data_IF_769234547458
#
_entry.id   IF_769234547458
#
_cell.length_a   1.000
_cell.length_b   1.000
_cell.length_c   1.000
_cell.angle_alpha   90.00
_cell.angle_beta   90.00
_cell.angle_gamma   90.00
#
_symmetry.space_group_name_H-M   'P 1'
#
loop_
_entity.id
_entity.type
_entity.pdbx_description
1 polymer ?
#
# COMPACT_ATOMS: atom_id res chain seq x y z
N UNK A 1 -6.40 7.97 4.69
CA UNK A 1 -6.11 8.01 3.28
C UNK A 1 -5.03 6.62 3.56
N UNK A 2 -5.88 5.60 2.05
CA UNK A 2 -5.29 4.23 1.55
C UNK A 2 -4.42 4.49 0.36
N UNK A 3 -3.83 3.40 0.13
CA UNK A 3 -2.27 3.13 -0.79
C UNK A 3 -2.52 1.81 -0.93
N UNK A 4 -1.98 1.11 -2.19
CA UNK A 4 -1.90 -0.47 -2.44
C UNK A 4 -0.33 -0.15 -3.79
N UNK A 5 0.76 -0.69 -2.36
CA UNK A 5 2.13 -1.15 -3.63
C UNK A 5 2.35 -2.51 -3.94
N UNK A 6 2.94 -2.33 -5.44
CA UNK A 6 3.43 -3.92 -5.56
C UNK A 6 4.62 -4.58 -4.41
N UNK A 7 4.14 -5.86 -4.16
CA UNK A 7 5.46 -6.16 -2.70
C UNK A 7 7.11 -6.12 -3.24
N UNK A 8 7.02 -6.10 -4.39
CA UNK A 8 8.45 -5.98 -4.95
C UNK A 8 9.14 -4.61 -5.24
N UNK A 9 8.20 -3.74 -4.99
CA UNK A 9 9.10 -2.23 -5.13
C UNK A 9 9.02 -1.86 -3.45
N UNK A 10 10.14 -2.68 -3.07
CA UNK A 10 10.60 -2.13 -1.49
C UNK A 10 10.80 -0.81 -0.90
N UNK A 11 11.24 0.10 -2.18
CA UNK A 11 11.60 0.96 -2.06
C UNK A 11 9.98 2.27 -1.66
N UNK A 12 9.31 1.77 -2.29
CA UNK A 12 8.25 2.66 -2.10
C UNK A 12 7.40 2.18 -0.74
N UNK A 13 7.51 0.74 -0.99
CA UNK A 13 6.81 0.63 0.57
C UNK A 13 7.30 1.40 2.05
N UNK A 14 8.71 1.15 2.17
CA UNK A 14 9.55 1.63 2.64
C UNK A 14 9.45 3.10 2.54
N UNK A 15 9.57 4.12 1.96
CA UNK A 15 8.95 5.53 1.93
C UNK A 15 7.33 5.87 2.38
N UNK A 16 6.74 4.98 1.98
CA UNK A 16 5.32 5.25 2.91
C UNK A 16 5.30 5.17 4.37
N UNK A 17 6.11 3.77 4.39
CA UNK A 17 6.36 3.83 5.83
C UNK A 17 7.16 4.85 6.69
N UNK A 18 7.97 5.95 6.34
CA UNK A 18 8.31 7.14 6.80
C UNK A 18 7.11 8.21 6.56
N UNK A 19 6.66 8.17 5.78
CA UNK A 19 5.31 9.04 6.06
C UNK A 19 4.28 8.73 6.64
N UNK A 20 4.59 7.93 7.41
CA UNK A 20 3.09 7.28 8.53
C UNK A 20 2.09 6.44 8.46
N UNK A 21 2.30 6.03 6.76
CA UNK A 21 2.01 4.69 6.57
C UNK A 21 2.15 3.22 7.24
N UNK A 22 1.46 2.60 7.23
CA UNK A 22 0.88 1.47 8.16
C UNK A 22 0.88 0.19 7.22
N UNK A 23 1.35 -1.08 6.87
CA UNK A 23 1.07 -1.94 6.29
C UNK A 23 -0.33 -2.59 6.94
N UNK A 24 -1.20 -3.34 6.05
CA UNK A 24 -2.48 -3.90 6.30
C UNK A 24 -2.38 -5.23 6.09
N UNK A 25 -1.56 -5.46 5.44
CA UNK A 25 -1.07 -7.34 4.78
C UNK A 25 -0.79 -6.94 3.70
N UNK A 26 -0.78 -8.60 2.97
CA UNK A 26 -0.52 -8.94 1.88
C UNK A 26 -1.78 -9.45 0.68
N UNK A 27 -2.32 -8.57 -0.25
CA UNK A 27 -2.79 -9.14 -1.27
C UNK A 27 -2.51 -9.76 -2.25
N UNK A 28 -2.94 -11.37 -2.64
CA UNK A 28 -1.91 -12.49 -3.25
C UNK A 28 -2.71 -12.38 -4.75
N UNK A 29 -1.58 -11.72 -5.57
CA UNK A 29 -2.16 -11.97 -7.11
C UNK A 29 -3.74 -11.37 -7.49
N UNK A 30 -3.38 -10.10 -6.85
CA UNK A 30 -4.53 -9.15 -7.47
C UNK A 30 -4.48 -7.97 -8.61
N UNK A 31 -3.13 -7.91 -8.85
CA UNK A 31 -2.50 -6.59 -9.85
C UNK A 31 -2.19 -7.36 -10.96
N UNK A 32 -2.71 -7.39 -12.36
CA UNK A 32 -1.85 -8.25 -13.66
C UNK A 32 -1.54 -7.03 -14.27
N UNK A 33 -0.06 -7.09 -14.00
CA UNK A 33 0.34 -6.62 -15.53
C UNK A 33 0.53 -6.99 -17.24
N UNK A 34 0.93 -5.78 -17.91
CA UNK A 34 0.62 -5.67 -19.06
C UNK A 34 0.89 -7.24 -19.90
N UNK A 35 2.28 -7.52 -19.14
CA UNK A 35 3.08 -8.75 -19.25
C UNK A 35 2.40 -9.96 -18.95
N UNK A 36 1.46 -10.40 -18.71
CA UNK A 36 0.42 -11.35 -17.62
C UNK A 36 0.70 -11.47 -16.14
N UNK A 37 1.86 -11.13 -15.72
CA UNK A 37 2.01 -11.43 -14.76
C UNK A 37 1.24 -11.25 -13.73
N UNK A 38 0.74 -11.81 -12.36
CA UNK A 38 0.16 -11.45 -10.97
C UNK A 38 1.69 -11.30 -10.39
N UNK A 39 0.93 -9.69 -10.03
CA UNK A 39 1.80 -8.96 -8.57
C UNK A 39 1.03 -9.18 -7.23
N UNK A 40 1.62 -9.44 -6.13
CA UNK A 40 1.18 -8.85 -4.83
C UNK A 40 0.79 -7.49 -4.80
N UNK A 41 0.03 -6.96 -3.95
CA UNK A 41 0.30 -5.80 -3.35
C UNK A 41 0.09 -5.48 -1.92
N UNK A 42 0.58 -4.25 -1.29
CA UNK A 42 0.78 -4.05 -0.20
C UNK A 42 -0.34 -3.57 -0.04
N UNK A 43 -1.29 -3.85 0.64
CA UNK A 43 -2.40 -2.08 0.82
C UNK A 43 -2.01 -1.68 2.41
N UNK A 44 -1.70 -0.28 2.28
CA UNK A 44 -1.14 0.23 3.30
C UNK A 44 -1.93 1.93 3.49
N UNK A 45 -2.34 1.91 5.48
CA UNK A 45 -2.98 3.04 5.01
C UNK A 45 -1.93 3.83 6.26
N UNK A 46 -2.88 5.40 6.04
CA UNK A 46 -2.54 6.47 6.38
C UNK A 46 -3.79 6.93 7.50
N UNK A 47 -4.06 7.07 9.07
CA UNK A 47 -5.40 7.24 9.79
C UNK A 47 -4.92 8.59 10.32
N UNK A 48 -5.63 9.76 10.25
CA UNK A 48 -5.43 10.77 10.76
C UNK A 48 -6.10 10.68 12.30
N UNK A 49 -4.98 11.35 12.94
CA UNK A 49 -5.73 11.68 14.02
C UNK A 49 -7.30 12.42 14.48
N UNK A 50 -6.54 13.03 13.42
CA UNK A 50 -8.20 14.20 13.29
C UNK A 50 -9.50 13.80 13.20
N UNK A 51 -10.61 13.46 13.71
CA UNK A 51 -11.68 12.97 13.03
C UNK A 51 -12.86 13.85 13.35
N UNK A 52 -13.56 14.12 12.33
CA UNK A 52 -14.57 15.54 12.33
C UNK A 52 -13.83 16.81 12.24
N UNK A 53 -13.98 17.27 11.23
CA UNK A 53 -13.72 19.07 11.63
C UNK A 53 -15.41 18.65 11.80
N UNK A 54 -16.32 19.22 12.45
CA UNK A 54 -17.59 19.77 12.57
C UNK A 54 -17.78 21.26 11.79
#
# INVERSE_FOLDING_TARGET
MQSGIIKENIESVELHKKCGFREIGIREKISRMSNGIWHDVVPMERRSNIVGID
#
